data_IF_090875594284
#
_entry.id   IF_090875594284
#
_cell.length_a   1.000
_cell.length_b   1.000
_cell.length_c   1.000
_cell.angle_alpha   90.00
_cell.angle_beta   90.00
_cell.angle_gamma   90.00
#
_symmetry.space_group_name_H-M   'P 1'
#
loop_
_entity.id
_entity.type
_entity.pdbx_description
1 polymer ?
#
# COMPACT_ATOMS: atom_id res chain seq x y z
N UNK A 1 25.54 7.86 11.69
CA UNK A 1 24.73 8.69 12.15
C UNK A 1 23.41 7.68 11.32
N UNK A 2 23.31 6.54 12.15
CA UNK A 2 22.03 5.48 11.55
C UNK A 2 20.92 6.37 11.35
N UNK A 3 20.32 6.47 10.05
CA UNK A 3 18.71 7.44 10.32
C UNK A 3 18.29 6.42 11.19
N UNK A 4 17.07 7.64 11.57
CA UNK A 4 15.99 7.06 12.44
C UNK A 4 15.02 5.99 11.40
N UNK A 5 14.60 6.33 10.19
CA UNK A 5 14.42 5.32 9.20
C UNK A 5 14.87 3.75 8.86
N UNK A 6 16.08 3.89 9.31
CA UNK A 6 17.34 2.31 9.63
C UNK A 6 16.36 1.37 10.52
N UNK A 7 16.69 2.58 11.80
CA UNK A 7 16.45 1.58 12.77
C UNK A 7 14.88 1.09 12.85
N UNK A 8 13.73 2.11 12.58
CA UNK A 8 12.82 1.86 12.58
C UNK A 8 12.06 0.77 11.28
N UNK A 9 12.63 0.66 10.32
CA UNK A 9 12.93 0.12 8.83
C UNK A 9 13.05 -1.63 9.20
N UNK A 10 14.18 -1.65 10.13
CA UNK A 10 14.29 -2.98 10.93
C UNK A 10 13.24 -3.26 11.88
N UNK A 11 13.16 -2.49 12.44
CA UNK A 11 11.65 -3.11 13.53
C UNK A 11 10.75 -3.48 13.12
N UNK A 12 10.12 -3.07 11.80
CA UNK A 12 8.48 -2.54 10.89
C UNK A 12 8.93 -4.45 10.35
N UNK A 13 10.02 -4.97 9.47
CA UNK A 13 10.27 -5.95 9.12
C UNK A 13 9.99 -7.55 9.83
N UNK A 14 10.28 -7.18 11.40
CA UNK A 14 10.16 -7.93 12.35
C UNK A 14 8.89 -8.15 13.62
N UNK A 15 8.44 -7.37 13.24
CA UNK A 15 7.31 -6.92 14.28
C UNK A 15 6.02 -7.87 13.76
N UNK A 16 5.35 -8.59 14.28
CA UNK A 16 3.76 -8.82 13.67
C UNK A 16 2.95 -7.93 14.41
N UNK A 17 1.69 -7.93 13.57
CA UNK A 17 0.41 -7.32 13.65
C UNK A 17 -0.12 -7.45 15.21
N UNK A 18 -0.20 -6.10 16.22
CA UNK A 18 -0.31 -6.14 17.21
C UNK A 18 0.87 -5.86 18.31
N UNK A 19 1.55 -6.10 18.03
CA UNK A 19 2.77 -5.91 18.62
C UNK A 19 2.81 -4.06 19.12
N UNK A 20 3.53 -4.15 21.03
CA UNK A 20 3.53 -2.80 21.49
C UNK A 20 4.66 -2.03 20.45
N UNK A 21 5.48 -2.77 19.94
CA UNK A 21 6.48 -2.10 19.30
C UNK A 21 5.76 -0.98 18.06
N UNK A 22 4.42 -1.30 17.33
CA UNK A 22 4.11 -1.14 16.21
C UNK A 22 3.33 0.48 17.02
N UNK A 23 3.15 0.54 17.86
CA UNK A 23 2.45 1.20 18.69
C UNK A 23 3.63 2.43 19.35
N UNK A 24 4.89 2.28 19.63
CA UNK A 24 5.77 2.79 19.90
C UNK A 24 6.37 3.89 18.55
N UNK A 25 5.98 3.05 17.56
CA UNK A 25 6.50 3.60 15.78
C UNK A 25 5.49 4.47 15.54
N UNK A 26 4.47 4.29 16.09
CA UNK A 26 3.31 5.25 15.46
C UNK A 26 3.60 6.26 16.48
N UNK A 27 4.29 6.36 17.77
CA UNK A 27 4.26 8.20 18.62
C UNK A 27 5.56 8.42 17.91
N UNK A 28 6.35 7.70 17.68
CA UNK A 28 7.61 8.51 17.16
C UNK A 28 7.25 9.04 15.97
N UNK A 29 6.56 8.39 14.88
CA UNK A 29 5.85 9.54 13.55
C UNK A 29 5.01 10.64 13.70
N UNK A 30 4.38 10.51 14.71
CA UNK A 30 3.44 11.44 15.51
C UNK A 30 4.41 12.76 15.95
N UNK A 31 5.10 12.14 17.10
CA UNK A 31 6.30 13.25 17.52
C UNK A 31 6.80 14.09 16.25
N UNK A 32 7.14 13.35 14.83
CA UNK A 32 7.83 13.66 14.21
C UNK A 32 6.92 14.76 13.36
N UNK A 33 5.61 14.17 12.65
CA UNK A 33 4.95 14.88 12.42
C UNK A 33 4.79 16.79 12.77
N UNK A 34 4.74 16.26 14.10
CA UNK A 34 4.18 17.93 14.87
C UNK A 34 5.44 18.69 15.01
N UNK A 35 6.70 17.74 15.13
CA UNK A 35 7.94 18.60 15.33
C UNK A 35 8.48 19.32 13.82
N UNK A 36 7.47 18.31 12.53
CA UNK A 36 8.30 18.93 11.50
C UNK A 36 7.37 20.10 11.00
N UNK A 37 6.46 20.59 11.61
CA UNK A 37 5.76 21.86 11.51
C UNK A 37 6.87 23.14 10.92
N UNK A 38 7.92 22.67 10.77
CA UNK A 38 9.27 23.90 10.89
C UNK A 38 10.07 23.14 10.01
N UNK A 39 10.20 22.05 8.92
CA UNK A 39 10.84 21.22 8.30
C UNK A 39 10.68 21.18 7.03
N UNK A 40 10.56 20.62 5.30
CA UNK A 40 10.41 21.02 4.33
C UNK A 40 9.76 19.92 3.86
N UNK A 41 8.71 20.31 3.19
CA UNK A 41 7.33 19.51 2.13
C UNK A 41 7.78 18.17 1.97
N UNK A 42 9.32 17.58 1.44
CA UNK A 42 9.19 16.49 1.18
C UNK A 42 9.85 15.43 2.21
N UNK A 43 9.91 15.56 3.43
CA UNK A 43 10.28 15.05 4.65
C UNK A 43 8.58 14.24 4.83
N UNK A 44 7.93 15.21 4.73
CA UNK A 44 6.79 15.03 5.55
C UNK A 44 5.92 13.93 4.66
N UNK A 45 5.79 14.06 3.34
CA UNK A 45 5.27 12.74 2.30
C UNK A 45 5.66 11.30 3.01
N UNK A 46 7.12 11.23 2.84
CA UNK A 46 7.50 9.72 3.73
C UNK A 46 7.08 9.57 4.91
N UNK A 47 6.98 10.75 5.62
CA UNK A 47 6.66 10.07 7.00
C UNK A 47 5.08 9.99 6.98
N UNK A 48 4.22 10.74 6.50
CA UNK A 48 2.57 10.05 6.34
C UNK A 48 2.22 9.05 5.41
N UNK A 49 3.58 8.51 4.59
CA UNK A 49 3.26 7.27 3.72
C UNK A 49 3.73 6.06 5.41
N UNK A 50 5.01 6.06 5.82
CA UNK A 50 5.45 5.59 6.60
C UNK A 50 4.42 5.20 8.43
N UNK A 51 3.47 6.44 8.53
CA UNK A 51 2.59 6.10 9.74
C UNK A 51 1.75 5.47 9.06
N UNK A 52 0.97 5.84 7.34
CA UNK A 52 -0.08 4.57 7.17
C UNK A 52 0.61 3.82 7.00
N UNK A 53 1.67 2.96 6.33
CA UNK A 53 1.64 1.74 6.34
C UNK A 53 1.65 0.95 7.83
N UNK A 54 2.07 1.76 9.13
CA UNK A 54 2.20 1.61 10.71
C UNK A 54 0.93 0.77 10.54
N UNK A 55 0.04 1.69 10.37
CA UNK A 55 -1.74 1.85 10.72
C UNK A 55 -2.46 0.87 10.42
N UNK A 56 -1.89 0.52 9.14
CA UNK A 56 -2.20 -0.72 8.01
C UNK A 56 -2.27 -1.88 8.55
N UNK A 57 -0.91 -1.99 8.82
CA UNK A 57 -0.48 -3.29 9.45
C UNK A 57 -1.08 -3.62 11.43
N UNK A 58 -1.58 -2.48 11.59
CA UNK A 58 -2.47 -2.50 13.18
C UNK A 58 -3.48 -2.93 12.63
N UNK A 59 -4.06 -2.81 11.69
CA UNK A 59 -5.54 -3.20 11.19
C UNK A 59 -6.58 -1.68 11.38
N UNK A 60 -5.83 -1.02 11.95
CA UNK A 60 -6.47 0.56 11.72
C UNK A 60 -6.49 1.12 10.50
N UNK A 61 -7.33 0.82 9.72
CA UNK A 61 -7.40 1.03 8.18
C UNK A 61 -8.05 2.39 8.04
N UNK A 62 -9.01 3.35 8.89
CA UNK A 62 -10.01 4.39 8.45
C UNK A 62 -8.61 5.50 8.52
N UNK A 63 -7.81 5.04 10.30
CA UNK A 63 -6.15 6.35 10.13
C UNK A 63 -5.52 5.90 9.09
N UNK A 64 -5.62 5.03 8.25
CA UNK A 64 -4.18 4.58 7.37
C UNK A 64 -5.09 5.59 5.92
N UNK A 65 -6.19 5.47 5.80
CA UNK A 65 -7.05 5.58 4.84
C UNK A 65 -6.58 7.42 4.76
N UNK A 66 -7.15 8.09 6.04
CA UNK A 66 -6.15 10.12 6.08
C UNK A 66 -5.05 9.51 5.93
N UNK A 67 -3.97 9.08 6.34
CA UNK A 67 -2.93 8.98 5.92
C UNK A 67 -2.13 8.95 4.39
N UNK A 68 -2.88 8.01 3.81
CA UNK A 68 -2.61 7.67 2.17
C UNK A 68 -3.43 8.67 1.76
N UNK A 69 -4.50 9.27 1.90
CA UNK A 69 -4.82 10.34 1.05
C UNK A 69 -4.11 11.85 0.96
N UNK A 70 -3.70 11.80 2.70
CA UNK A 70 -2.59 13.17 2.20
C UNK A 70 -1.27 12.72 0.95
N UNK A 71 -1.17 11.60 1.52
CA UNK A 71 0.52 11.61 0.61
C UNK A 71 -0.08 11.69 -1.12
N UNK A 72 -0.95 11.02 -1.51
CA UNK A 72 -1.66 11.13 -2.92
C UNK A 72 -1.96 12.54 -3.40
N UNK A 73 -3.03 12.94 -1.88
CA UNK A 73 -3.23 14.62 -2.38
C UNK A 73 -1.57 15.52 -2.53
N UNK A 74 -0.69 15.24 -1.96
CA UNK A 74 0.62 15.96 -2.04
C UNK A 74 1.27 15.43 -2.97
N UNK A 75 1.38 14.17 -3.58
CA UNK A 75 2.19 13.29 -4.36
C UNK A 75 1.75 12.43 -5.37
N UNK A 76 0.38 13.16 -6.48
CA UNK A 76 -0.14 12.35 -7.06
C UNK A 76 0.56 11.29 -7.69
N UNK A 77 1.68 11.57 -7.84
CA UNK A 77 2.56 11.11 -8.63
C UNK A 77 3.30 9.66 -7.39
N UNK A 78 3.57 9.27 -6.04
CA UNK A 78 3.69 8.33 -5.07
C UNK A 78 3.11 7.22 -5.49
N UNK A 79 3.31 6.54 -6.46
CA UNK A 79 3.30 5.46 -6.71
C UNK A 79 2.66 4.17 -5.79
N UNK A 80 3.93 3.92 -4.50
CA UNK A 80 2.98 3.16 -3.37
C UNK A 80 1.82 4.09 -2.53
N UNK A 81 1.96 5.16 -2.72
CA UNK A 81 0.85 5.91 -2.24
C UNK A 81 -0.62 5.44 -2.80
N UNK A 82 -0.76 5.47 -3.80
CA UNK A 82 -1.35 5.49 -5.02
C UNK A 82 -2.25 3.46 -4.46
N UNK A 83 -1.06 2.58 -4.16
CA UNK A 83 -1.08 1.62 -4.40
C UNK A 83 -2.14 0.51 -3.02
N UNK A 84 -1.08 1.47 -1.45
CA UNK A 84 -1.87 1.16 -0.29
C UNK A 84 -3.24 1.97 -0.26
N UNK A 85 -3.26 3.22 -0.60
CA UNK A 85 -4.96 3.90 -0.76
C UNK A 85 -5.75 3.48 -1.13
N UNK A 86 -5.47 2.84 -2.27
CA UNK A 86 -6.60 1.89 -2.61
C UNK A 86 -6.94 0.08 -2.62
N UNK A 87 -5.56 -0.49 -1.52
CA UNK A 87 -5.54 -1.58 -0.88
C UNK A 87 -6.48 -1.29 0.95
N UNK A 88 -6.23 0.19 1.15
CA UNK A 88 -7.10 0.24 2.29
C UNK A 88 -8.63 0.42 2.11
N UNK A 89 -8.66 1.51 1.31
CA UNK A 89 -9.47 1.54 0.91
C UNK A 89 -11.14 0.38 1.08
N UNK A 90 -10.73 -0.70 -0.45
CA UNK A 90 -11.36 -1.93 -0.28
C UNK A 90 -11.03 -2.78 0.92
N UNK A 91 -9.88 -2.73 1.73
CA UNK A 91 -9.96 -3.37 2.88
C UNK A 91 -11.09 -3.04 4.28
N UNK A 92 -11.22 -1.65 4.18
CA UNK A 92 -12.20 -0.63 4.93
C UNK A 92 -13.77 -1.00 5.11
N UNK A 93 -13.98 -0.56 3.66
CA UNK A 93 -15.05 -0.10 3.44
C UNK A 93 -15.68 -0.84 2.39
N UNK A 94 -15.06 -1.75 1.73
CA UNK A 94 -15.10 -2.79 0.30
C UNK A 94 -15.69 -1.63 -0.63
N UNK A 95 -15.04 -0.47 -0.89
CA UNK A 95 -15.34 0.29 -2.07
C UNK A 95 -14.15 -0.23 -3.04
N UNK A 96 -15.09 -1.02 -4.14
CA UNK A 96 -14.00 -1.99 -4.70
C UNK A 96 -13.93 -0.25 -6.49
N UNK A 97 -14.72 0.59 -6.38
CA UNK A 97 -14.29 1.55 -7.52
C UNK A 97 -13.76 2.22 -7.21
N UNK A 98 -13.41 3.17 -5.91
CA UNK A 98 -12.20 4.14 -5.46
C UNK A 98 -10.55 2.76 -5.48
N UNK A 99 -11.16 1.84 -5.01
CA UNK A 99 -9.34 1.19 -5.32
C UNK A 99 -9.31 0.83 -6.32
N UNK A 100 -10.10 0.04 -7.14
CA UNK A 100 -9.47 -0.13 -8.78
C UNK A 100 -8.95 1.70 -8.86
N UNK A 101 -9.31 2.87 -9.08
CA UNK A 101 -9.12 3.80 -9.52
C UNK A 101 -7.78 4.10 -9.39
N UNK A 102 -7.21 4.21 -7.53
CA UNK A 102 -6.11 4.56 -7.02
C UNK A 102 -5.16 3.51 -7.54
N UNK A 103 -5.31 1.54 -8.09
CA UNK A 103 -4.62 1.27 -8.27
C UNK A 103 -4.05 1.35 -10.29
N UNK A 104 -5.14 1.78 -10.83
CA UNK A 104 -4.76 1.74 -12.13
C UNK A 104 -4.13 3.25 -12.01
N UNK A 105 -4.06 4.00 -11.61
CA UNK A 105 -3.33 5.00 -11.24
C UNK A 105 -1.73 4.72 -10.83
N UNK A 106 -1.54 3.76 -9.75
CA UNK A 106 -0.30 3.24 -9.96
C UNK A 106 0.20 2.91 -10.79
N UNK A 107 -1.10 1.99 -11.43
CA UNK A 107 -0.20 1.30 -12.60
C UNK A 107 0.14 1.74 -13.76
N UNK A 108 -0.38 3.07 -14.06
CA UNK A 108 -0.53 4.09 -15.22
C UNK A 108 1.09 4.66 -14.58
N UNK A 109 1.56 5.17 -13.30
CA UNK A 109 2.97 5.72 -13.04
C UNK A 109 4.22 4.42 -13.47
N UNK A 110 3.65 3.22 -13.13
CA UNK A 110 4.57 2.02 -13.28
C UNK A 110 4.37 1.00 -13.81
N UNK A 111 4.07 0.86 -15.41
CA UNK A 111 3.49 -0.13 -15.73
C UNK A 111 4.18 -1.53 -15.72
N UNK A 112 5.78 -1.40 -15.74
CA UNK A 112 6.48 -2.60 -15.07
C UNK A 112 6.67 -2.86 -13.80
N UNK A 113 5.87 -2.55 -13.01
CA UNK A 113 5.74 -2.86 -11.79
C UNK A 113 4.55 -3.97 -11.17
N UNK A 114 4.74 -5.04 -10.54
CA UNK A 114 3.50 -5.92 -10.79
C UNK A 114 2.70 -5.65 -10.01
N UNK A 115 2.94 -5.17 -8.07
CA UNK A 115 2.50 -5.03 -7.32
C UNK A 115 1.16 -4.44 -7.55
N UNK A 116 0.83 -3.40 -8.01
CA UNK A 116 -0.53 -2.62 -8.14
C UNK A 116 -1.71 -3.77 -8.99
N UNK A 117 -0.39 -4.52 -10.27
CA UNK A 117 -2.01 -5.38 -10.42
C UNK A 117 -1.93 -6.55 -9.89
N UNK A 118 -0.75 -7.25 -9.11
CA UNK A 118 -1.79 -8.07 -7.75
C UNK A 118 -2.78 -7.77 -7.13
N UNK A 119 -2.67 -6.21 -6.45
CA UNK A 119 -3.69 -6.00 -5.76
C UNK A 119 -5.30 -5.71 -6.59
N UNK A 120 -5.06 -5.31 -7.58
CA UNK A 120 -6.13 -5.17 -8.74
C UNK A 120 -6.70 -6.87 -8.97
N UNK A 121 -5.96 -7.72 -9.46
CA UNK A 121 -6.70 -8.83 -9.41
C UNK A 121 -6.97 -9.83 -8.27
N UNK A 122 -6.55 -9.59 -6.85
CA UNK A 122 -7.12 -10.30 -5.60
C UNK A 122 -8.19 -9.39 -5.51
N UNK A 123 -8.18 -8.23 -5.81
CA UNK A 123 -9.72 -7.38 -5.73
C UNK A 123 -10.49 -8.25 -6.52
N UNK A 124 -10.49 -8.33 -8.09
CA UNK A 124 -11.36 -8.97 -9.08
C UNK A 124 -11.48 -10.28 -8.80
N UNK A 125 -10.96 -10.92 -7.86
CA UNK A 125 -10.99 -12.37 -7.63
C UNK A 125 -11.82 -12.50 -6.78
N UNK A 126 -12.18 -11.64 -5.48
CA UNK A 126 -12.93 -11.50 -4.14
C UNK A 126 -14.00 -11.04 -4.32
N UNK A 127 -14.42 -10.05 -5.57
CA UNK A 127 -15.80 -9.68 -5.95
C UNK A 127 -16.37 -10.88 -7.06
N UNK A 128 -15.66 -11.71 -7.65
CA UNK A 128 -16.19 -12.28 -8.76
C UNK A 128 -16.37 -11.94 -10.10
N UNK A 129 -15.18 -11.13 -10.15
CA UNK A 129 -15.14 -10.50 -11.45
C UNK A 129 -13.78 -11.53 -12.22
N UNK A 130 -14.09 -12.39 -12.39
CA UNK A 130 -12.70 -13.56 -12.84
C UNK A 130 -12.62 -13.17 -14.36
N UNK A 131 -13.27 -12.44 -15.16
CA UNK A 131 -12.65 -12.45 -16.54
C UNK A 131 -11.43 -11.05 -16.11
N UNK A 132 -11.60 -9.91 -15.21
CA UNK A 132 -10.45 -9.29 -15.09
C UNK A 132 -9.88 -9.66 -14.13
N UNK A 133 -9.79 -10.41 -13.07
CA UNK A 133 -8.65 -11.00 -12.55
C UNK A 133 -8.02 -11.79 -13.30
N UNK A 134 -8.28 -12.45 -14.42
CA UNK A 134 -7.37 -13.16 -15.26
C UNK A 134 -6.57 -12.36 -16.19
N UNK A 135 -7.34 -11.79 -16.62
CA UNK A 135 -7.07 -10.04 -17.88
C UNK A 135 -5.64 -9.78 -16.68
N UNK A 136 -5.35 -9.13 -15.16
CA UNK A 136 -4.70 -8.47 -14.72
C UNK A 136 -3.57 -9.31 -14.07
N UNK A 137 -4.03 -10.59 -14.18
CA UNK A 137 -2.64 -11.93 -13.36
C UNK A 137 -1.90 -12.24 -14.19
N UNK A 138 -2.39 -11.98 -15.68
CA UNK A 138 -1.55 -11.92 -17.15
C UNK A 138 -0.65 -11.41 -17.39
N UNK A 139 -1.27 -10.09 -16.92
CA UNK A 139 0.12 -9.18 -16.97
C UNK A 139 1.34 -9.35 -15.64
N UNK A 140 0.78 -9.72 -14.10
CA UNK A 140 1.64 -10.02 -13.26
C UNK A 140 2.73 -10.76 -14.04
N UNK A 141 2.35 -12.11 -14.58
CA UNK A 141 3.09 -13.21 -14.84
C UNK A 141 4.03 -12.52 -16.48
N UNK A 142 3.50 -11.77 -17.20
CA UNK A 142 4.54 -10.74 -18.14
C UNK A 142 5.35 -9.81 -17.47
N UNK A 143 5.17 -9.75 -16.06
CA UNK A 143 6.31 -8.76 -15.35
C UNK A 143 7.28 -9.82 -14.82
N UNK A 144 6.88 -10.71 -14.04
CA UNK A 144 7.59 -11.85 -13.18
C UNK A 144 6.68 -13.14 -13.30
N UNK A 145 6.97 -14.12 -14.41
CA UNK A 145 6.68 -15.16 -14.59
C UNK A 145 6.64 -16.39 -13.81
N UNK A 146 7.10 -16.13 -12.48
CA UNK A 146 7.30 -16.75 -11.47
C UNK A 146 6.64 -16.18 -10.17
N UNK A 147 5.42 -15.81 -10.42
CA UNK A 147 4.21 -14.87 -9.56
C UNK A 147 3.76 -15.87 -8.86
N UNK A 148 3.78 -16.68 -8.17
CA UNK A 148 3.21 -17.77 -7.01
C UNK A 148 1.47 -17.55 -7.27
N UNK A 149 1.17 -16.36 -6.71
CA UNK A 149 -0.37 -16.28 -6.82
C UNK A 149 -1.23 -15.80 -7.90
N UNK A 150 -0.54 -15.42 -9.42
CA UNK A 150 -1.14 -15.66 -10.19
C UNK A 150 -1.29 -16.66 -11.31
N UNK A 151 0.36 -17.24 -10.85
CA UNK A 151 0.52 -18.97 -11.13
C UNK A 151 -1.01 -19.44 -10.83
N UNK A 152 -1.40 -19.68 -9.48
CA UNK A 152 -2.11 -20.30 -8.83
C UNK A 152 -3.72 -19.76 -9.14
N UNK A 153 -3.82 -18.52 -9.56
CA UNK A 153 -5.31 -18.44 -9.82
C UNK A 153 -5.68 -18.96 -10.99
N UNK A 154 -4.47 -18.74 -12.06
CA UNK A 154 -4.57 -19.16 -13.51
C UNK A 154 -4.99 -20.99 -13.92
N UNK A 155 -4.09 -21.44 -12.88
CA UNK A 155 -4.07 -23.13 -12.65
C UNK A 155 -5.84 -23.37 -12.05
N UNK A 156 -6.50 -22.87 -11.20
CA UNK A 156 -7.54 -22.89 -10.41
C UNK A 156 -9.03 -22.76 -11.92
N UNK A 157 -8.69 -21.79 -12.53
CA UNK A 157 -9.59 -21.66 -13.68
C UNK A 157 -9.45 -22.70 -15.12
N UNK A 158 -8.36 -23.63 -14.83
CA UNK A 158 -8.74 -24.83 -15.77
C UNK A 158 -9.92 -26.41 -15.32
#
# INVERSE_FOLDING_TARGET
>A
MSSLYFHIGWLLQTSRAGSPFLDTILGLYEAALAADRFVGHWERVGTHYSRGDVLRRMGRLQEAIEEFRWVVKERPEHYWGNVWLGVVLWQADGDVEEAEKYLRQAIALKPEVKWAYRWLGEIYQKTGRWEEAEAVYRQVLEIDPQDQAALQFLAEQR
#
